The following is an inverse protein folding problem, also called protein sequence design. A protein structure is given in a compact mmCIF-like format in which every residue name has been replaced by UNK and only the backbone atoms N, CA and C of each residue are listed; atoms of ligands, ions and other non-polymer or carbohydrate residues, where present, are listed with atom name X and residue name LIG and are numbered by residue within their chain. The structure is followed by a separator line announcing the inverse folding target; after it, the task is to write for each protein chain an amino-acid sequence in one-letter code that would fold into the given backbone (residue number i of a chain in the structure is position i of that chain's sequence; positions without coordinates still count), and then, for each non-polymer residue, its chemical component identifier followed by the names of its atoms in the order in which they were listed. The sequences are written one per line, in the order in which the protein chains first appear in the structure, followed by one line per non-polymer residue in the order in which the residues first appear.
data_IF_474949898857
#
_entry.id   IF_474949898857
#
_cell.length_a   1.000
_cell.length_b   1.000
_cell.length_c   1.000
_cell.angle_alpha   90.00
_cell.angle_beta   90.00
_cell.angle_gamma   90.00
#
_symmetry.space_group_name_H-M   'P 1'
#
loop_
_entity.id
_entity.type
_entity.pdbx_description
1 polymer ?
#
# COMPACT_ATOMS: atom_id res chain seq x y z
N UNK A 1 -6.35 -9.25 6.21
CA UNK A 1 -6.01 -9.73 7.37
C UNK A 1 -6.35 -10.66 8.30
N UNK A 2 -5.92 -11.27 8.96
CA UNK A 2 -6.21 -12.50 9.78
C UNK A 2 -6.81 -12.32 11.26
N UNK A 3 -7.72 -12.68 11.87
CA UNK A 3 -8.83 -12.34 13.03
C UNK A 3 -7.75 -12.26 14.06
N UNK A 4 -7.07 -12.70 14.39
CA UNK A 4 -6.26 -12.54 15.45
C UNK A 4 -4.78 -11.84 15.62
N UNK A 5 -4.52 -10.89 13.83
CA UNK A 5 -3.61 -10.09 14.11
C UNK A 5 -3.42 -8.51 14.84
N UNK A 6 -2.71 -7.91 15.02
CA UNK A 6 -2.51 -6.94 16.01
C UNK A 6 -2.21 -6.25 15.12
N UNK A 7 -2.64 -4.89 14.36
CA UNK A 7 -2.38 -4.09 12.99
C UNK A 7 -2.40 -2.74 13.78
N UNK A 8 -1.12 -2.22 12.87
CA UNK A 8 -0.56 -0.67 13.10
C UNK A 8 -0.62 0.17 12.05
N UNK A 9 -1.83 1.08 12.14
CA UNK A 9 -2.27 1.67 11.00
C UNK A 9 -1.52 3.34 11.16
N UNK A 10 -0.43 3.12 9.57
CA UNK A 10 0.33 4.80 10.04
C UNK A 10 0.03 5.48 8.64
N UNK A 11 0.49 6.64 9.67
CA UNK A 11 -0.36 7.65 8.88
C UNK A 11 -1.72 7.72 8.89
N UNK A 12 -2.07 7.33 9.96
CA UNK A 12 -3.81 7.39 10.17
C UNK A 12 -4.87 8.31 10.16
N UNK A 13 -4.32 9.55 9.85
CA UNK A 13 -4.66 10.87 9.66
C UNK A 13 -6.21 10.72 10.71
N UNK A 14 -7.69 10.54 10.27
CA UNK A 14 -8.72 10.84 10.96
C UNK A 14 -9.17 8.99 12.22
N UNK A 15 -8.19 8.92 12.12
CA UNK A 15 -8.09 6.99 12.36
C UNK A 15 -9.64 6.24 11.72
N UNK A 16 -9.85 6.79 10.77
CA UNK A 16 -11.14 5.93 9.80
C UNK A 16 -10.91 4.69 9.91
N UNK A 17 -9.83 3.87 9.14
CA UNK A 17 -9.63 3.18 8.90
C UNK A 17 -9.45 1.98 10.57
N UNK A 18 -8.59 2.57 11.41
CA UNK A 18 -9.13 1.73 12.70
C UNK A 18 -9.81 1.66 13.27
N UNK A 19 -11.02 2.72 13.04
CA UNK A 19 -12.21 2.48 13.56
C UNK A 19 -13.01 1.35 12.86
N UNK A 20 -12.59 1.38 11.38
CA UNK A 20 -13.68 0.72 10.85
C UNK A 20 -13.31 -1.00 11.27
N UNK A 21 -12.18 -0.91 11.02
CA UNK A 21 -11.30 -2.95 11.72
C UNK A 21 -12.01 -2.91 13.14
N UNK A 22 -12.23 -2.11 14.11
CA UNK A 22 -12.83 -2.76 15.27
C UNK A 22 -14.51 -2.66 14.97
N UNK A 23 -15.45 -1.96 14.60
CA UNK A 23 -16.26 -2.00 14.44
C UNK A 23 -16.95 -2.65 13.62
N UNK A 24 -16.30 -3.38 12.17
CA UNK A 24 -16.92 -4.22 11.01
C UNK A 24 -16.50 -5.33 10.91
N UNK A 25 -14.97 -5.25 11.83
CA UNK A 25 -14.00 -6.26 11.17
C UNK A 25 -13.97 -6.94 12.33
N UNK A 26 -14.45 -6.84 13.41
CA UNK A 26 -14.30 -7.30 14.67
C UNK A 26 -12.62 -7.49 15.20
N UNK A 27 -12.28 -6.56 14.92
CA UNK A 27 -10.48 -6.70 15.68
C UNK A 27 -10.62 -6.28 17.01
N UNK A 28 -9.85 -6.78 17.96
CA UNK A 28 -9.69 -6.58 19.37
C UNK A 28 -9.55 -5.08 19.93
N UNK A 29 -7.91 -4.72 18.80
CA UNK A 29 -7.21 -3.90 19.36
C UNK A 29 -6.49 -3.53 18.29
N UNK A 30 -6.23 -1.59 18.08
CA UNK A 30 -5.41 -1.32 17.00
C UNK A 30 -4.84 -0.39 17.19
N UNK A 31 -3.22 -0.37 16.99
CA UNK A 31 -2.35 0.41 17.11
C UNK A 31 -2.55 1.59 15.46
N UNK A 32 -2.61 3.02 16.05
CA UNK A 32 -2.72 3.66 14.95
C UNK A 32 -1.99 4.95 15.40
N UNK A 33 -0.73 5.22 14.20
CA UNK A 33 0.21 6.27 14.33
C UNK A 33 0.48 7.77 13.71
N UNK A 34 0.72 8.75 13.65
CA UNK A 34 0.62 9.87 12.71
C UNK A 34 1.94 10.66 13.21
N UNK A 35 2.52 11.29 12.10
CA UNK A 35 3.78 12.30 12.63
C UNK A 35 3.27 13.56 13.08
N UNK A 36 2.04 14.29 12.53
CA UNK A 36 1.27 15.07 13.19
C UNK A 36 0.91 15.46 13.76
N UNK A 37 0.38 16.68 14.77
CA UNK A 37 -0.20 16.67 15.94
C UNK A 37 -1.91 16.92 15.91
N UNK A 38 -1.82 17.44 14.44
CA UNK A 38 -3.09 18.43 13.67
C UNK A 38 -4.24 16.82 13.69
N UNK A 39 -3.69 15.83 12.63
CA UNK A 39 -4.24 14.63 12.41
C UNK A 39 -4.63 13.66 13.54
N UNK A 40 -3.70 13.78 14.60
CA UNK A 40 -3.72 12.78 15.65
C UNK A 40 -5.19 13.21 16.84
N UNK A 41 -4.88 15.02 16.96
CA UNK A 41 -6.04 15.51 17.87
C UNK A 41 -7.21 14.97 17.11
N UNK A 42 -7.38 14.89 15.46
CA UNK A 42 -8.65 14.19 15.13
C UNK A 42 -9.10 13.27 15.40
N UNK A 43 -8.13 12.23 14.73
CA UNK A 43 -8.37 10.82 15.67
C UNK A 43 -8.55 10.74 17.05
N UNK A 44 -8.45 11.30 17.71
CA UNK A 44 -8.29 11.51 18.82
C UNK A 44 -10.05 11.70 19.18
N UNK A 45 -10.62 12.77 18.70
CA UNK A 45 -11.85 13.22 18.67
C UNK A 45 -12.92 12.05 18.62
N UNK A 46 -12.13 11.41 16.89
CA UNK A 46 -13.36 10.72 16.68
C UNK A 46 -13.20 9.22 17.45
N UNK A 47 -11.92 8.55 17.69
CA UNK A 47 -11.65 7.37 18.89
C UNK A 47 -12.86 7.93 19.95
N UNK A 48 -12.78 9.07 20.89
CA UNK A 48 -13.81 9.17 21.42
C UNK A 48 -15.31 9.03 21.32
N UNK A 49 -15.92 9.86 19.84
CA UNK A 49 -16.73 9.92 19.76
C UNK A 49 -17.86 8.36 19.61
N UNK A 50 -16.56 7.52 19.38
CA UNK A 50 -17.11 5.60 18.99
C UNK A 50 -16.61 5.20 20.28
N UNK A 51 -16.45 5.89 21.59
CA UNK A 51 -16.34 5.03 22.55
C UNK A 51 -15.41 3.87 22.18
N UNK A 52 -14.43 4.56 22.07
CA UNK A 52 -13.01 3.37 21.12
C UNK A 52 -11.54 3.17 22.04
N UNK A 53 -11.81 4.39 22.92
CA UNK A 53 -9.93 4.87 23.63
C UNK A 53 -9.53 3.85 24.20
N UNK A 54 -10.07 2.84 24.79
CA UNK A 54 -9.77 1.75 25.22
C UNK A 54 -9.00 0.64 24.10
N UNK A 55 -9.05 0.35 22.82
CA UNK A 55 -9.15 -0.36 21.59
C UNK A 55 -8.42 0.14 20.77
N UNK A 56 -8.13 1.57 21.07
CA UNK A 56 -6.72 2.22 20.07
C UNK A 56 -6.24 3.06 20.66
N UNK A 57 -4.87 2.53 20.39
CA UNK A 57 -3.72 3.22 20.98
C UNK A 57 -3.16 4.32 19.88
N UNK A 58 -3.66 5.58 19.96
CA UNK A 58 -2.85 6.54 19.07
C UNK A 58 -1.36 7.04 19.25
N UNK A 59 -0.77 7.11 18.65
CA UNK A 59 0.82 6.94 18.44
C UNK A 59 1.43 8.26 17.82
N UNK A 60 2.18 9.29 18.54
CA UNK A 60 3.13 10.09 17.68
C UNK A 60 4.14 9.39 17.25
N UNK A 61 4.21 9.39 16.31
CA UNK A 61 5.57 8.99 15.71
C UNK A 61 5.23 8.99 14.03
N UNK A 62 6.79 8.85 13.60
CA UNK A 62 7.33 9.12 12.37
C UNK A 62 7.40 7.46 11.73
N UNK A 63 6.38 7.18 10.52
CA UNK A 63 6.70 5.93 10.14
C UNK A 63 6.68 4.66 10.88
N UNK A 64 7.98 3.78 10.66
CA UNK A 64 7.95 2.24 11.49
C UNK A 64 8.48 3.35 12.78
N UNK A 65 8.88 3.86 13.75
CA UNK A 65 8.97 4.05 14.61
C UNK A 65 7.56 3.90 15.77
N UNK A 66 6.50 3.82 15.18
CA UNK A 66 5.49 3.38 16.25
C UNK A 66 5.49 1.93 16.10
N UNK A 67 6.06 1.19 15.39
CA UNK A 67 6.29 -0.30 15.92
C UNK A 67 6.98 -0.77 17.08
N UNK A 68 5.92 -1.79 17.77
CA UNK A 68 6.25 -2.47 19.38
C UNK A 68 5.80 -4.14 19.11
N UNK A 69 6.59 -4.92 19.80
CA UNK A 69 6.58 -6.25 20.04
C UNK A 69 5.29 -6.92 19.86
N UNK A 70 4.27 -5.96 19.45
CA UNK A 70 2.88 -6.68 19.73
C UNK A 70 2.63 -6.87 18.25
N UNK A 71 2.77 -5.77 17.63
CA UNK A 71 2.33 -5.41 16.50
C UNK A 71 2.76 -6.43 14.92
N UNK A 72 2.06 -7.22 14.48
CA UNK A 72 2.20 -8.20 13.53
C UNK A 72 1.75 -7.95 11.95
N UNK A 73 1.42 -6.77 11.88
CA UNK A 73 0.85 -6.22 10.61
C UNK A 73 0.55 -4.77 10.81
N UNK A 74 0.88 -4.44 9.41
CA UNK A 74 1.24 -2.63 8.69
C UNK A 74 0.42 -2.76 7.76
N UNK A 75 -0.42 -1.31 8.42
CA UNK A 75 -1.20 -1.34 7.32
C UNK A 75 -0.99 0.46 6.74
N UNK A 76 -0.52 0.75 5.32
CA UNK A 76 -0.49 2.32 4.84
C UNK A 76 -1.26 2.45 4.00
N UNK A 77 -1.70 3.48 3.84
CA UNK A 77 -2.81 4.02 2.78
C UNK A 77 -2.49 5.66 2.39
N UNK A 78 -2.56 6.31 1.23
CA UNK A 78 -2.64 7.19 0.74
C UNK A 78 -1.16 7.72 0.72
N UNK A 79 -0.55 7.38 1.19
CA UNK A 79 0.77 8.12 1.03
C UNK A 79 1.66 7.49 -0.76
N UNK A 80 2.49 8.31 -0.99
CA UNK A 80 3.24 7.98 -2.19
C UNK A 80 4.37 6.88 -2.24
N UNK A 81 4.89 6.36 -2.97
CA UNK A 81 5.24 5.10 -3.05
C UNK A 81 6.79 4.83 -2.82
N UNK A 82 7.24 6.14 -3.12
CA UNK A 82 8.59 6.34 -2.97
C UNK A 82 8.82 6.69 -1.50
N UNK A 83 7.90 7.09 -0.75
CA UNK A 83 7.89 7.49 0.95
C UNK A 83 7.49 6.09 1.36
N UNK A 84 6.75 4.97 0.66
CA UNK A 84 6.68 4.16 1.56
C UNK A 84 7.88 2.89 1.61
N UNK A 85 8.78 3.45 0.41
CA UNK A 85 10.00 2.53 -0.15
C UNK A 85 11.08 3.25 0.82
N UNK A 86 11.39 4.36 0.87
CA UNK A 86 12.20 4.60 1.98
C UNK A 86 11.82 4.64 3.70
N UNK A 87 10.66 4.87 3.97
CA UNK A 87 10.01 4.29 5.34
C UNK A 87 11.16 2.59 5.29
N UNK A 88 10.33 1.77 4.31
CA UNK A 88 10.59 0.33 4.81
C UNK A 88 12.05 0.01 4.66
N UNK A 89 12.58 0.57 3.82
CA UNK A 89 14.36 0.55 3.91
C UNK A 89 14.98 0.79 4.78
N UNK A 90 14.65 2.45 5.52
CA UNK A 90 15.36 2.51 6.69
C UNK A 90 15.30 1.88 7.47
N UNK A 91 14.13 1.21 8.25
CA UNK A 91 13.53 0.45 8.90
C UNK A 91 13.67 -1.05 8.72
N UNK A 92 14.18 -1.69 8.14
CA UNK A 92 13.98 -2.78 7.91
C UNK A 92 13.93 -3.69 8.89
N UNK A 93 15.07 -3.31 10.05
CA UNK A 93 15.23 -4.14 11.08
C UNK A 93 14.01 -4.18 12.17
N UNK A 94 13.05 -3.35 11.87
CA UNK A 94 11.55 -3.37 12.91
C UNK A 94 11.14 -4.67 12.50
N UNK A 95 11.64 -5.45 10.89
CA UNK A 95 10.10 -5.91 10.67
C UNK A 95 10.12 -7.26 11.09
N UNK A 96 11.04 -7.37 12.04
CA UNK A 96 11.08 -8.98 12.71
C UNK A 96 9.97 -9.77 12.68
N UNK A 97 9.05 -9.02 13.53
CA UNK A 97 7.55 -9.68 14.16
C UNK A 97 6.23 -9.39 12.71
N UNK A 98 6.93 -8.40 12.00
CA UNK A 98 5.52 -8.10 11.00
C UNK A 98 5.59 -9.47 10.09
N UNK A 99 4.41 -10.11 10.37
CA UNK A 99 3.70 -11.22 9.14
C UNK A 99 3.41 -10.60 8.26
N UNK A 100 2.45 -9.01 7.92
CA UNK A 100 1.38 -8.98 6.91
C UNK A 100 1.94 -7.98 6.79
N UNK A 101 2.26 -6.65 5.56
CA UNK A 101 2.16 -5.60 5.35
C UNK A 101 0.82 -5.31 4.44
N UNK A 102 -0.29 -4.31 3.97
CA UNK A 102 -0.92 -3.77 3.46
C UNK A 102 -0.96 -2.35 2.85
N UNK A 103 -0.74 -2.06 2.05
CA UNK A 103 -0.04 -1.31 1.21
C UNK A 103 -1.04 -0.51 0.02
N UNK A 104 -1.42 0.94 0.52
CA UNK A 104 -2.01 1.48 -0.84
C UNK A 104 -1.61 2.58 -1.30
N UNK A 105 -0.33 2.08 -1.70
CA UNK A 105 0.46 3.93 -2.69
C UNK A 105 -0.24 4.48 -3.93
N UNK A 106 -0.17 5.44 -3.69
CA UNK A 106 -0.74 6.60 -4.94
C UNK A 106 0.04 6.23 -5.95
N UNK A 107 1.42 6.36 -5.97
CA UNK A 107 2.04 5.67 -7.22
C UNK A 107 3.10 5.17 -7.44
N UNK A 108 3.80 5.20 -8.14
CA UNK A 108 4.66 3.84 -8.19
C UNK A 108 5.03 2.58 -7.60
N UNK A 109 3.74 2.18 -8.05
CA UNK A 109 3.09 0.44 -7.44
C UNK A 109 4.03 -0.16 -7.65
N UNK A 110 5.03 -0.16 -9.17
CA UNK A 110 6.04 -1.07 -9.19
C UNK A 110 7.26 -1.01 -8.87
N UNK A 111 7.68 -0.13 -8.08
CA UNK A 111 8.81 -0.27 -7.39
C UNK A 111 8.47 -0.42 -5.35
N UNK A 112 7.15 0.14 -5.47
CA UNK A 112 6.20 -0.53 -3.92
C UNK A 112 6.50 -2.59 -3.60
N UNK A 113 5.79 -2.54 -5.06
CA UNK A 113 6.32 -4.13 -5.32
C UNK A 113 7.47 -4.56 -4.96
N UNK A 114 8.34 -3.93 -5.80
CA UNK A 114 9.65 -4.82 -6.05
C UNK A 114 10.67 -4.39 -4.73
N UNK A 115 10.57 -3.27 -3.82
CA UNK A 115 10.93 -2.81 -2.36
C UNK A 115 10.50 -4.24 -1.40
N UNK A 116 9.25 -4.35 -0.90
CA UNK A 116 8.95 -5.07 -0.24
C UNK A 116 9.04 -6.72 -0.39
N UNK A 117 8.90 -6.87 -1.60
CA UNK A 117 9.28 -8.41 -2.03
C UNK A 117 10.85 -8.69 -1.73
N UNK A 118 12.18 -7.20 -2.06
CA UNK A 118 13.38 -7.54 -1.57
C UNK A 118 13.31 -7.55 0.20
N UNK A 119 12.45 -7.29 0.74
CA UNK A 119 12.36 -7.00 2.15
C UNK A 119 12.10 -8.43 2.75
N UNK A 120 11.98 -9.68 1.91
CA UNK A 120 11.24 -10.67 2.32
C UNK A 120 9.58 -10.91 2.55
N UNK A 121 9.07 -10.23 1.50
CA UNK A 121 7.90 -10.68 1.85
C UNK A 121 6.94 -11.07 0.20
N UNK A 122 6.22 -11.73 0.29
CA UNK A 122 5.79 -12.16 -1.12
C UNK A 122 4.30 -11.72 -1.14
N UNK A 123 4.10 -10.70 -2.42
CA UNK A 123 2.49 -10.71 -2.71
C UNK A 123 1.76 -11.74 -2.73
N UNK A 124 0.73 -11.73 -1.08
CA UNK A 124 0.03 -12.90 -1.26
C UNK A 124 -1.75 -12.34 -1.84
N UNK A 125 -1.30 -11.02 -2.18
CA UNK A 125 -3.27 -10.79 -2.96
C UNK A 125 -3.18 -9.32 -3.31
N UNK A 126 -3.90 -8.66 -4.09
CA UNK A 126 -3.78 -7.58 -5.28
C UNK A 126 -5.54 -7.47 -5.05
N UNK A 127 -6.04 -5.87 -5.35
CA UNK A 127 -6.91 -5.67 -5.67
C UNK A 127 -6.70 -4.09 -6.02
N UNK A 128 -7.63 -4.02 -7.41
CA UNK A 128 -8.00 -2.38 -7.58
C UNK A 128 -9.25 -2.34 -7.43
N UNK A 129 -9.75 -0.94 -6.71
CA UNK A 129 -10.84 0.03 -6.28
C UNK A 129 -11.23 0.84 -6.69
N UNK A 130 -12.07 0.96 -7.34
CA UNK A 130 -12.65 2.47 -8.02
C UNK A 130 -13.14 3.43 -6.93
N UNK A 131 -13.02 4.58 -6.85
CA UNK A 131 -13.87 5.53 -5.91
C UNK A 131 -13.71 6.76 -6.24
N UNK A 132 -14.92 7.50 -6.83
CA UNK A 132 -14.86 8.76 -7.32
C UNK A 132 -13.91 8.89 -8.29
N UNK A 133 -14.13 7.86 -9.49
CA UNK A 133 -13.37 7.99 -10.69
C UNK A 133 -11.73 7.93 -10.45
N UNK A 134 -11.34 7.40 -9.61
CA UNK A 134 -9.88 7.19 -9.01
C UNK A 134 -9.77 5.60 -9.11
N UNK A 135 -8.52 5.10 -9.30
CA UNK A 135 -8.33 3.58 -9.32
C UNK A 135 -7.06 3.70 -7.89
N UNK A 136 -7.17 3.20 -7.03
CA UNK A 136 -6.65 2.61 -5.83
C UNK A 136 -6.09 1.01 -5.96
N UNK A 137 -4.80 0.99 -5.85
CA UNK A 137 -4.31 -1.07 -5.67
C UNK A 137 -4.13 -0.62 -4.15
N UNK A 138 -4.40 -1.54 -3.67
CA UNK A 138 -4.47 -2.63 -2.41
C UNK A 138 -3.85 -3.78 -2.82
N UNK A 139 -2.31 -3.60 -1.93
CA UNK A 139 -1.56 -4.89 -2.46
C UNK A 139 -1.04 -5.56 -0.46
N UNK A 140 -1.44 -6.43 -0.93
CA UNK A 140 -1.55 -7.63 0.28
C UNK A 140 0.00 -8.40 0.81
N UNK A 141 0.58 -7.91 0.86
CA UNK A 141 2.11 -8.71 1.69
C UNK A 141 1.89 -9.87 2.30
N UNK A 142 2.40 -10.86 2.62
CA UNK A 142 2.78 -11.87 3.68
C UNK A 142 4.82 -12.29 3.74
N UNK A 143 5.00 -12.15 4.85
CA UNK A 143 6.13 -12.77 5.15
C UNK A 143 6.79 -14.15 4.21
N UNK A 144 7.72 -14.24 3.72
CA UNK A 144 8.28 -15.36 2.81
C UNK A 144 8.51 -14.61 1.71
N UNK A 145 9.44 -15.80 0.81
CA UNK A 145 10.48 -15.37 -1.04
C UNK A 145 9.44 -15.97 -1.40
N UNK A 146 9.05 -15.25 -2.80
CA UNK A 146 8.79 -15.60 -4.32
C UNK A 146 9.31 -14.62 -5.35
N UNK A 147 9.95 -15.10 -6.19
CA UNK A 147 10.51 -14.79 -7.08
C UNK A 147 9.28 -14.07 -8.32
N UNK A 148 9.14 -12.95 -8.81
CA UNK A 148 8.78 -11.71 -9.63
C UNK A 148 9.63 -11.96 -11.07
N UNK A 149 9.16 -11.96 -12.06
CA UNK A 149 9.64 -11.29 -13.58
C UNK A 149 9.25 -10.07 -13.67
N UNK A 150 10.12 -8.91 -13.90
CA UNK A 150 9.86 -7.47 -14.26
C UNK A 150 8.68 -7.36 -14.70
N UNK A 151 8.24 -8.21 -15.72
CA UNK A 151 6.58 -8.28 -16.33
C UNK A 151 5.28 -8.02 -14.94
N UNK A 152 6.14 -9.03 -14.08
CA UNK A 152 4.47 -9.39 -12.79
C UNK A 152 5.01 -7.83 -12.23
N UNK A 153 6.25 -7.53 -12.02
CA UNK A 153 6.16 -6.04 -11.32
C UNK A 153 5.98 -5.23 -11.74
N UNK A 154 5.58 -4.63 -12.92
CA UNK A 154 5.05 -3.93 -13.59
C UNK A 154 3.27 -3.79 -14.13
N UNK A 155 3.10 -5.27 -14.20
CA UNK A 155 1.15 -5.43 -14.36
C UNK A 155 0.68 -5.79 -12.97
N UNK A 156 1.36 -6.39 -12.01
CA UNK A 156 0.92 -6.95 -10.73
C UNK A 156 0.67 -8.47 -11.01
N UNK A 157 1.73 -9.15 -10.18
CA UNK A 157 1.31 -11.16 -10.45
C UNK A 157 0.24 -11.46 -10.38
N UNK A 158 -1.43 -10.58 -9.42
CA UNK A 158 -2.45 -11.31 -8.83
C UNK A 158 -2.77 -10.41 -10.01
N UNK A 159 -3.00 -9.38 -9.94
CA UNK A 159 -4.00 -8.72 -10.79
C UNK A 159 -3.60 -9.93 -12.39
N UNK A 160 -2.88 -10.05 -12.85
CA UNK A 160 -2.67 -10.94 -14.45
C UNK A 160 -3.31 -11.51 -14.56
N UNK A 161 -4.19 -12.23 -13.10
CA UNK A 161 -4.48 -13.51 -13.25
C UNK A 161 -6.37 -13.53 -12.94
N UNK A 162 -6.36 -12.62 -12.26
CA UNK A 162 -7.77 -12.06 -12.39
C UNK A 162 -8.77 -11.30 -13.62
N UNK A 163 -9.56 -11.76 -14.26
CA UNK A 163 -10.57 -11.73 -15.20
C UNK A 163 -11.75 -10.79 -14.84
N UNK A 164 -10.97 -9.60 -14.38
CA UNK A 164 -12.05 -8.24 -14.10
C UNK A 164 -11.89 -7.33 -14.74
N UNK A 165 -13.48 -6.83 -15.51
CA UNK A 165 -13.29 -5.22 -16.11
C UNK A 165 -12.32 -3.88 -15.89
N UNK A 166 -12.60 -4.02 -14.50
CA UNK A 166 -11.84 -3.08 -13.49
C UNK A 166 -9.96 -2.88 -14.35
N UNK A 167 -9.70 -4.21 -13.80
CA UNK A 167 -8.17 -4.38 -14.16
C UNK A 167 -7.98 -4.04 -16.08
N UNK A 168 -8.74 -4.20 -16.84
CA UNK A 168 -9.01 -3.68 -17.96
C UNK A 168 -8.72 -2.51 -18.24
N UNK A 169 -9.99 -2.01 -17.28
CA UNK A 169 -9.76 -0.47 -17.69
C UNK A 169 -8.70 -0.03 -17.01
N UNK A 170 -7.92 -0.28 -16.31
CA UNK A 170 -6.47 0.01 -15.51
C UNK A 170 -5.91 -0.23 -16.74
N UNK A 171 -5.37 -1.03 -16.97
CA UNK A 171 -4.46 -1.58 -18.30
C UNK A 171 -4.66 -0.64 -19.47
N UNK A 172 -5.60 -0.69 -19.79
CA UNK A 172 -6.07 0.48 -20.97
C UNK A 172 -5.96 1.84 -20.91
N UNK A 173 -6.32 2.78 -19.70
CA UNK A 173 -5.32 3.80 -19.09
C UNK A 173 -4.30 4.10 -18.98
N UNK A 174 -2.89 3.23 -17.99
CA UNK A 174 -2.13 3.37 -18.50
C UNK A 174 -1.60 3.34 -19.88
N UNK A 175 -2.04 2.61 -21.27
CA UNK A 175 -1.30 2.62 -22.22
C UNK A 175 -1.37 3.49 -22.42
N UNK A 176 -3.02 4.78 -22.26
CA UNK A 176 -3.35 5.40 -22.76
C UNK A 176 -2.29 6.69 -22.57
N UNK A 177 -2.19 6.82 -21.14
CA UNK A 177 -1.19 7.56 -20.32
C UNK A 177 0.48 7.51 -21.02
N UNK A 178 0.86 6.43 -21.06
CA UNK A 178 2.15 6.03 -21.82
C UNK A 178 2.19 6.72 -22.76
N UNK A 179 1.09 6.52 -23.65
CA UNK A 179 1.33 7.07 -25.55
C UNK A 179 1.36 8.27 -25.27
N UNK A 180 0.14 8.94 -24.71
CA UNK A 180 0.09 10.83 -23.96
C UNK A 180 1.59 10.61 -23.80
N UNK A 181 2.45 10.56 -22.91
CA UNK A 181 3.55 10.95 -22.24
C UNK A 181 4.87 10.71 -23.45
N UNK A 182 4.63 9.21 -24.33
CA UNK A 182 5.67 9.38 -25.23
C UNK A 182 5.81 10.23 -26.46
N UNK A 183 4.94 10.59 -26.59
CA UNK A 183 4.53 11.81 -27.51
C UNK A 183 5.02 12.88 -26.98
N UNK A 184 5.59 13.46 -26.27
CA UNK A 184 6.21 14.98 -25.38
C UNK A 184 7.73 14.28 -25.48
N UNK A 185 8.28 15.36 -26.37
CA UNK A 185 9.90 14.90 -27.20
C UNK A 185 11.06 15.14 -25.78
N UNK A 186 10.11 15.97 -24.60
CA UNK A 186 11.24 16.52 -23.61
C UNK A 186 11.23 15.33 -22.72
N UNK A 187 10.79 13.85 -22.32
CA UNK A 187 10.97 12.99 -21.71
C UNK A 187 12.42 12.65 -21.66
N UNK A 188 12.92 12.65 -20.00
CA UNK A 188 14.22 12.05 -19.97
C UNK A 188 14.52 10.63 -20.39
N UNK A 189 15.61 10.25 -21.19
CA UNK A 189 15.55 8.55 -21.93
C UNK A 189 15.41 8.00 -21.05
N UNK A 190 16.22 7.77 -19.50
CA UNK A 190 15.76 6.85 -18.59
C UNK A 190 14.16 6.64 -18.46
N UNK A 191 13.82 7.87 -18.46
CA UNK A 191 11.77 7.75 -18.25
C UNK A 191 11.44 7.18 -19.01
N UNK A 192 11.72 7.58 -20.71
CA UNK A 192 11.23 6.84 -21.77
C UNK A 192 11.22 5.27 -21.83
N UNK A 193 12.74 4.95 -21.52
CA UNK A 193 12.67 3.12 -21.57
C UNK A 193 12.16 2.73 -20.83
N UNK A 194 11.19 2.77 -19.46
CA UNK A 194 10.96 2.60 -18.44
C UNK A 194 9.44 2.32 -19.04
N UNK A 195 9.02 3.75 -19.70
CA UNK A 195 7.26 3.50 -20.19
C UNK A 195 7.63 2.71 -21.52
N UNK A 196 8.03 2.55 -22.41
CA UNK A 196 8.38 1.73 -23.67
C UNK A 196 8.47 0.22 -22.98
N UNK A 197 9.20 0.10 -22.28
CA UNK A 197 9.19 -1.43 -21.18
C UNK A 197 7.74 -1.40 -20.75
N UNK A 198 7.27 -1.12 -19.95
CA UNK A 198 5.95 -0.73 -19.63
C UNK A 198 4.62 -1.11 -20.81
N UNK A 199 4.75 -0.25 -21.58
CA UNK A 199 3.84 -0.19 -23.14
C UNK A 199 4.03 -1.67 -23.49
N UNK A 200 5.00 -2.48 -23.91
CA UNK A 200 5.36 -3.63 -24.08
C UNK A 200 4.49 -4.42 -23.29
N UNK A 201 4.78 -4.28 -22.46
CA UNK A 201 3.88 -5.48 -21.61
C UNK A 201 2.48 -5.51 -21.57
N UNK A 202 1.98 -4.08 -21.37
CA UNK A 202 0.45 -3.78 -21.52
C UNK A 202 -0.08 -4.52 -22.73
N UNK A 203 0.84 -4.27 -24.05
CA UNK A 203 0.36 -5.05 -25.21
C UNK A 203 0.25 -6.38 -25.39
N UNK A 204 1.39 -6.87 -24.71
CA UNK A 204 0.89 -8.62 -24.42
C UNK A 204 -0.10 -8.73 -23.95
N UNK A 205 -0.81 -8.29 -22.95
CA UNK A 205 -1.52 -8.69 -22.27
C UNK A 205 -3.06 -8.03 -22.81
N UNK A 206 -3.33 -7.66 -24.04
CA UNK A 206 -4.36 -7.24 -24.73
C UNK A 206 -4.13 -7.70 -26.45
#
# INVERSE_FOLDING_TARGET
MDKGSVPLDIGCDHAKLSIYLLKEKNFPFVYASDNKIGPLNQAKENVNYYNLADKIELIKAEGLNSLNDKIDTITVTGMGGLTINKMFLENKNKLTNIKTIILSPNNFIKEVRETINKLGYYLKDEELVEESNKLYHILVFSKGNKAYSDKELYLGPILMTKNKEIIKKYYRNELSNINRVLLNIKVPKAKQEKLEKFKKYLEEVY
#
